data_IF_336121129014
#
_entry.id   IF_336121129014
#
_cell.length_a   1.000
_cell.length_b   1.000
_cell.length_c   1.000
_cell.angle_alpha   90.00
_cell.angle_beta   90.00
_cell.angle_gamma   90.00
#
_symmetry.space_group_name_H-M   'P 1'
#
loop_
_entity.id
_entity.type
_entity.pdbx_description
1 polymer ?
#
# COMPACT_ATOMS: atom_id res chain seq x y z
N UNK A 1 -55.16 -4.32 -15.39
CA UNK A 1 -54.77 -3.86 -16.39
C UNK A 1 -53.15 -3.97 -14.78
N UNK A 2 -52.35 -4.79 -15.21
CA UNK A 2 -51.36 -5.44 -14.11
C UNK A 2 -49.88 -4.77 -14.86
N UNK A 3 -49.30 -3.92 -14.09
CA UNK A 3 -48.21 -3.19 -14.05
C UNK A 3 -47.31 -3.14 -13.18
N UNK A 4 -46.55 -4.51 -13.49
CA UNK A 4 -45.24 -4.68 -12.42
C UNK A 4 -44.28 -3.74 -12.85
N UNK A 5 -43.39 -2.88 -11.69
CA UNK A 5 -42.52 -2.02 -12.34
C UNK A 5 -41.21 -2.87 -11.77
N UNK A 6 -40.34 -3.37 -13.23
CA UNK A 6 -39.37 -3.72 -13.24
C UNK A 6 -38.21 -3.29 -12.15
N UNK A 7 -37.30 -4.79 -11.99
CA UNK A 7 -36.24 -4.56 -11.17
C UNK A 7 -34.99 -3.68 -11.42
N UNK A 8 -34.78 -3.05 -10.33
CA UNK A 8 -33.69 -1.78 -10.86
C UNK A 8 -32.43 -2.80 -10.41
N UNK A 9 -31.67 -2.74 -11.61
CA UNK A 9 -30.52 -3.43 -11.44
C UNK A 9 -29.71 -2.89 -10.45
N UNK A 10 -28.80 -3.72 -9.71
CA UNK A 10 -27.85 -3.67 -8.56
C UNK A 10 -26.60 -2.47 -9.46
N UNK A 11 -26.69 -1.16 -9.24
CA UNK A 11 -25.84 -0.14 -9.91
C UNK A 11 -24.82 -1.01 -9.98
N UNK A 12 -23.78 -1.61 -11.10
CA UNK A 12 -22.51 -2.00 -10.99
C UNK A 12 -21.77 -0.57 -10.53
N UNK A 13 -21.12 -0.91 -9.28
CA UNK A 13 -20.57 0.10 -9.18
C UNK A 13 -19.27 0.29 -9.62
N UNK A 14 -19.14 1.41 -10.35
CA UNK A 14 -18.03 1.98 -10.82
C UNK A 14 -17.02 2.83 -9.74
N UNK A 15 -15.91 2.25 -9.65
CA UNK A 15 -14.95 2.32 -8.57
C UNK A 15 -14.91 3.70 -8.66
N UNK A 16 -14.74 4.93 -7.61
CA UNK A 16 -14.92 5.79 -7.32
C UNK A 16 -13.23 5.97 -8.58
N UNK A 17 -13.61 7.67 -9.39
CA UNK A 17 -12.03 7.73 -10.08
C UNK A 17 -10.82 8.15 -9.25
N UNK A 18 -11.23 8.71 -7.86
CA UNK A 18 -10.22 8.95 -6.99
C UNK A 18 -9.97 7.90 -5.58
N UNK A 19 -10.49 6.54 -6.11
CA UNK A 19 -9.80 6.08 -5.06
C UNK A 19 -8.59 5.19 -5.55
N UNK A 20 -7.49 6.02 -4.97
CA UNK A 20 -6.00 5.34 -4.98
C UNK A 20 -6.61 3.34 -4.44
N UNK A 21 -6.02 2.81 -5.21
CA UNK A 21 -6.08 1.32 -5.24
C UNK A 21 -5.31 1.04 -3.95
N UNK A 22 -6.08 0.25 -2.98
CA UNK A 22 -5.63 -0.06 -1.57
C UNK A 22 -4.06 -1.13 -1.87
N UNK A 23 -2.91 -0.92 -1.40
CA UNK A 23 -2.12 -1.60 -0.79
C UNK A 23 -1.74 -2.80 -1.56
N UNK A 24 -3.03 -3.81 -0.90
CA UNK A 24 -3.14 -5.26 -1.30
C UNK A 24 -3.76 -5.13 -2.83
N UNK A 25 -4.34 -4.81 -3.22
CA UNK A 25 -5.21 -4.40 -4.39
C UNK A 25 -4.00 -3.88 -5.79
N UNK A 26 -3.17 -3.11 -5.53
CA UNK A 26 -1.76 -2.78 -5.95
C UNK A 26 -0.98 -4.00 -5.90
N UNK A 27 -0.58 -4.76 -5.04
CA UNK A 27 0.29 -5.97 -5.10
C UNK A 27 -0.41 -7.24 -5.55
N UNK A 28 -1.57 -7.12 -5.53
CA UNK A 28 -2.68 -7.89 -6.63
C UNK A 28 -2.48 -8.01 -8.38
N UNK A 29 -2.13 -7.26 -8.35
CA UNK A 29 -1.66 -5.98 -10.02
C UNK A 29 -0.37 -6.84 -10.07
N UNK A 30 0.46 -6.46 -9.25
CA UNK A 30 1.62 -7.15 -9.64
C UNK A 30 2.32 -8.28 -9.89
N UNK A 31 1.39 -9.48 -9.01
CA UNK A 31 0.95 -10.91 -9.10
C UNK A 31 0.52 -11.04 -10.52
N UNK A 32 -0.22 -10.55 -10.42
CA UNK A 32 -0.69 -10.82 -11.80
C UNK A 32 -0.44 -10.19 -13.09
N UNK A 33 0.84 -9.86 -13.11
CA UNK A 33 1.35 -9.35 -14.40
C UNK A 33 1.66 -8.24 -14.47
N UNK A 34 0.18 -7.39 -14.35
CA UNK A 34 -0.27 -6.11 -14.71
C UNK A 34 1.07 -5.20 -14.43
N UNK A 35 2.30 -4.83 -13.42
CA UNK A 35 2.63 -3.84 -12.73
C UNK A 35 4.45 -4.49 -13.18
N UNK A 36 5.11 -3.64 -13.46
CA UNK A 36 6.48 -4.03 -13.63
C UNK A 36 7.24 -4.17 -12.14
N UNK A 37 8.27 -4.91 -11.99
CA UNK A 37 8.92 -4.88 -10.98
C UNK A 37 9.34 -3.61 -10.15
N UNK A 38 10.06 -3.04 -10.90
CA UNK A 38 10.87 -1.90 -10.88
C UNK A 38 9.57 -0.60 -9.96
N UNK A 39 8.49 -0.86 -11.07
CA UNK A 39 7.53 0.06 -10.97
C UNK A 39 6.94 0.03 -9.48
N UNK A 40 6.86 -1.97 -9.35
CA UNK A 40 6.12 -2.15 -7.88
C UNK A 40 7.20 -1.57 -6.70
N UNK A 41 8.47 -1.95 -6.81
CA UNK A 41 9.37 -1.25 -5.80
C UNK A 41 9.42 0.15 -5.59
N UNK A 42 9.32 1.24 -6.54
CA UNK A 42 9.23 2.22 -6.51
C UNK A 42 8.28 2.74 -5.77
N UNK A 43 7.06 2.49 -6.14
CA UNK A 43 5.53 2.47 -5.78
C UNK A 43 5.20 2.09 -4.60
N UNK A 44 5.69 1.03 -4.00
CA UNK A 44 5.38 0.48 -2.62
C UNK A 44 6.33 1.17 -2.25
N UNK A 45 7.65 1.64 -1.96
CA UNK A 45 8.57 2.05 -1.28
C UNK A 45 7.76 3.40 -0.84
N UNK A 46 7.05 3.77 -1.57
CA UNK A 46 6.98 5.24 -1.17
C UNK A 46 5.37 5.30 -0.80
N UNK A 47 5.14 4.31 -0.58
CA UNK A 47 3.72 4.17 0.17
C UNK A 47 3.43 4.99 1.34
N UNK A 48 2.93 5.68 1.49
CA UNK A 48 2.33 6.68 3.28
C UNK A 48 1.95 5.22 4.18
N UNK A 49 2.82 4.71 4.48
CA UNK A 49 3.02 3.25 5.79
C UNK A 49 2.80 4.36 7.19
N UNK A 50 1.24 3.34 7.40
CA UNK A 50 0.83 4.33 9.19
C UNK A 50 1.68 3.35 9.47
N UNK A 51 2.53 4.03 10.61
CA UNK A 51 3.07 3.02 12.02
C UNK A 51 2.30 2.20 12.44
N UNK A 52 2.55 1.06 12.64
CA UNK A 52 1.68 0.14 13.63
C UNK A 52 2.42 0.56 14.80
N UNK A 53 1.66 1.36 15.45
CA UNK A 53 2.16 1.81 16.93
C UNK A 53 1.21 1.00 17.92
N UNK A 54 2.00 0.10 18.72
CA UNK A 54 1.19 -1.25 19.15
C UNK A 54 -0.19 -1.47 19.68
N UNK A 55 -0.57 -2.51 19.49
CA UNK A 55 -1.35 -2.46 20.58
C UNK A 55 -1.66 -2.28 22.62
N UNK A 56 -0.74 -1.45 22.17
CA UNK A 56 -0.82 -0.01 23.25
C UNK A 56 -2.32 0.11 23.77
N UNK A 57 -2.86 0.42 25.29
CA UNK A 57 -4.05 0.65 25.24
C UNK A 57 -4.22 2.02 25.47
N UNK A 58 -4.55 2.79 24.08
CA UNK A 58 -4.60 4.29 24.10
C UNK A 58 -4.46 4.32 22.43
N UNK A 59 -3.67 3.45 21.63
CA UNK A 59 -3.46 3.77 20.42
C UNK A 59 -4.74 3.96 19.34
N UNK A 60 -5.35 4.60 18.18
CA UNK A 60 -6.13 3.91 17.66
C UNK A 60 -5.75 2.76 16.85
N UNK A 61 -6.30 2.02 16.49
CA UNK A 61 -5.88 1.13 15.41
C UNK A 61 -6.03 1.89 14.33
N UNK A 62 -4.75 1.61 13.33
CA UNK A 62 -4.27 2.33 11.61
C UNK A 62 -5.81 2.98 11.38
N UNK A 63 -6.22 3.86 11.16
CA UNK A 63 -7.44 4.21 10.41
C UNK A 63 -7.41 3.68 8.62
N UNK A 64 -6.27 2.81 8.57
CA UNK A 64 -6.51 2.12 7.09
C UNK A 64 -5.48 1.15 7.35
N UNK A 65 -6.18 0.19 7.36
CA UNK A 65 -6.03 -1.61 7.75
C UNK A 65 -4.65 -1.70 5.91
N UNK A 66 -5.16 -1.36 5.37
CA UNK A 66 -4.54 -1.43 3.95
C UNK A 66 -2.78 -0.64 3.70
N UNK A 67 -2.62 0.48 4.47
CA UNK A 67 -1.59 1.42 4.50
C UNK A 67 -0.22 0.66 5.85
N UNK A 68 -0.10 -0.51 6.15
CA UNK A 68 0.40 -0.90 7.00
C UNK A 68 1.70 -1.80 6.30
N UNK A 69 2.98 -1.88 6.93
CA UNK A 69 4.19 -3.02 6.43
C UNK A 69 3.73 -4.28 6.62
N UNK A 70 2.64 -5.10 7.69
CA UNK A 70 2.04 -6.13 7.59
C UNK A 70 1.46 -6.43 5.81
N UNK A 71 0.69 -5.35 5.22
CA UNK A 71 0.10 -5.87 4.36
C UNK A 71 1.69 -6.42 3.01
N UNK A 72 2.53 -5.65 2.86
CA UNK A 72 3.62 -6.22 2.28
C UNK A 72 4.05 -7.94 3.08
N UNK A 73 4.38 -7.65 3.97
CA UNK A 73 4.63 -9.23 4.84
C UNK A 73 3.53 -10.11 4.18
N UNK A 74 2.27 -10.05 4.54
CA UNK A 74 1.53 -10.73 4.28
C UNK A 74 1.51 -11.16 2.59
N UNK A 75 1.82 -10.30 1.65
CA UNK A 75 1.79 -10.39 0.17
C UNK A 75 2.98 -11.66 0.05
N UNK A 76 4.10 -10.98 0.74
CA UNK A 76 5.06 -12.47 0.63
C UNK A 76 4.29 -13.69 1.00
N UNK A 77 4.38 -14.28 2.30
CA UNK A 77 3.18 -15.02 2.58
C UNK A 77 2.55 -15.93 1.79
N UNK A 78 2.05 -14.62 0.80
CA UNK A 78 0.88 -15.28 -0.21
C UNK A 78 1.14 -15.49 -1.68
N UNK A 79 2.74 -15.80 -1.56
CA UNK A 79 3.54 -15.75 -2.86
C UNK A 79 3.41 -14.77 -3.49
N UNK A 80 2.68 -13.07 -3.73
CA UNK A 80 2.88 -12.59 -4.49
C UNK A 80 3.83 -11.17 -4.66
N UNK A 81 4.69 -11.60 -3.36
CA UNK A 81 6.39 -11.05 -3.04
C UNK A 81 7.17 -11.96 -3.29
N UNK A 82 8.61 -11.33 -3.83
CA UNK A 82 9.43 -12.84 -3.65
C UNK A 82 10.46 -11.95 -2.09
N UNK A 83 11.43 -12.93 -2.16
CA UNK A 83 12.13 -12.82 -0.47
C UNK A 83 12.73 -11.27 -1.11
N UNK A 84 13.33 -11.31 -2.54
CA UNK A 84 14.58 -10.44 -3.07
C UNK A 84 13.59 -9.02 -3.36
N UNK A 85 12.11 -8.97 -3.48
CA UNK A 85 11.24 -7.96 -3.52
C UNK A 85 11.37 -7.37 -1.85
N UNK A 86 10.74 -7.94 -1.07
CA UNK A 86 10.68 -7.63 0.10
C UNK A 86 11.91 -7.22 0.97
N UNK A 87 12.86 -7.82 0.50
CA UNK A 87 14.51 -6.85 1.07
C UNK A 87 14.67 -5.89 0.02
N UNK A 88 14.21 -5.70 -1.04
CA UNK A 88 14.63 -4.64 -1.85
C UNK A 88 13.54 -2.93 -1.17
N UNK A 89 12.46 -3.66 -1.41
CA UNK A 89 11.22 -2.50 -0.73
C UNK A 89 11.63 -2.27 1.04
N UNK A 90 12.17 -3.10 2.08
CA UNK A 90 12.67 -2.69 3.09
C UNK A 90 14.08 -1.69 2.99
N UNK A 91 14.80 -1.62 2.47
CA UNK A 91 15.96 -0.98 2.07
C UNK A 91 15.48 0.02 1.32
N UNK A 92 14.52 0.27 0.36
CA UNK A 92 14.37 1.49 0.14
C UNK A 92 13.34 2.40 0.87
N UNK A 93 12.40 1.64 1.70
CA UNK A 93 11.98 2.37 2.99
C UNK A 93 13.01 3.33 3.99
N UNK A 94 14.03 1.99 4.19
CA UNK A 94 15.22 2.37 5.65
C UNK A 94 15.79 4.10 4.88
N UNK A 95 16.47 3.28 3.47
CA UNK A 95 16.98 5.03 2.85
C UNK A 95 16.21 6.14 2.74
N UNK A 96 15.00 5.69 2.35
CA UNK A 96 13.83 6.99 2.33
C UNK A 96 13.69 7.90 3.74
N UNK A 97 13.69 7.16 4.79
CA UNK A 97 14.09 7.34 6.07
C UNK A 97 15.19 8.22 6.86
N UNK A 98 15.87 6.99 6.28
CA UNK A 98 17.02 7.74 6.90
C UNK A 98 17.65 9.44 6.16
N UNK A 99 17.21 9.14 5.06
CA UNK A 99 17.24 10.87 4.03
C UNK A 99 16.44 11.80 4.83
N UNK A 100 15.36 11.45 5.16
CA UNK A 100 14.36 12.34 5.87
C UNK A 100 14.91 13.12 7.22
N UNK A 101 15.48 11.76 7.79
CA UNK A 101 15.98 12.35 9.25
C UNK A 101 17.22 13.11 9.17
N UNK A 102 18.32 13.04 8.05
CA UNK A 102 19.18 13.52 7.79
C UNK A 102 19.06 15.64 7.18
N UNK A 103 18.11 15.35 6.48
CA UNK A 103 16.94 16.49 6.33
C UNK A 103 16.74 17.02 7.75
N UNK A 104 15.82 16.77 8.30
CA UNK A 104 15.09 17.30 9.66
C UNK A 104 16.50 17.72 10.46
N UNK A 105 17.18 17.17 10.83
CA UNK A 105 18.37 17.01 11.32
C UNK A 105 19.17 17.94 10.77
N UNK A 106 19.59 18.87 9.49
CA UNK A 106 20.19 20.17 9.18
C UNK A 106 21.59 19.52 8.71
N UNK A 107 21.84 18.26 8.80
CA UNK A 107 23.12 17.84 8.01
C UNK A 107 22.93 17.22 7.22
N UNK A 108 22.76 18.78 6.18
CA UNK A 108 23.43 18.73 4.55
C UNK A 108 24.73 17.91 4.07
N UNK A 109 24.66 16.83 3.62
CA UNK A 109 26.59 16.58 3.05
C UNK A 109 26.39 17.35 1.89
N UNK A 110 26.96 18.31 2.02
CA UNK A 110 27.27 19.18 0.30
C UNK A 110 28.10 18.37 -0.27
N UNK A 111 27.89 18.94 -1.82
CA UNK A 111 28.31 17.55 -2.60
C UNK A 111 29.83 17.48 -2.72
#
# INVERSE_FOLDING_TARGET
MNETPAHGTPAQGTPAPDSTPSLRAYLGLYAAGFVEREQMLAHVAAWPFEEEEGLDEGHPEPTHQDNTLSVVSAARLLGQLTREDLEEIQRRIDRAREWERDRADGTDPRP
#
